data_IF_879281583069
#
_entry.id   IF_879281583069
#
_cell.length_a   1.000
_cell.length_b   1.000
_cell.length_c   1.000
_cell.angle_alpha   90.00
_cell.angle_beta   90.00
_cell.angle_gamma   90.00
#
_symmetry.space_group_name_H-M   'P 1'
#
loop_
_entity.id
_entity.type
_entity.pdbx_description
1 polymer ?
#
# COMPACT_ATOMS: atom_id res chain seq x y z
N UNK A 1 -4.80 9.23 -2.44
CA UNK A 1 -3.64 8.81 -2.94
C UNK A 1 -3.02 10.55 -3.79
N UNK A 2 -3.77 11.07 -4.51
CA UNK A 2 -3.79 12.05 -5.74
C UNK A 2 -2.94 13.17 -5.14
N UNK A 3 -4.00 13.59 -3.81
CA UNK A 3 -3.74 14.54 -2.97
C UNK A 3 -2.15 14.56 -2.48
N UNK A 4 -1.66 13.59 -2.40
CA UNK A 4 -0.26 12.97 -1.60
C UNK A 4 0.69 13.10 -2.42
N UNK A 5 0.59 12.73 -3.91
CA UNK A 5 1.59 12.58 -4.79
C UNK A 5 2.44 13.79 -4.53
N UNK A 6 1.94 15.36 -4.62
CA UNK A 6 2.68 16.34 -4.81
C UNK A 6 3.40 16.59 -3.66
N UNK A 7 3.50 15.59 -2.76
CA UNK A 7 4.03 15.67 -1.28
C UNK A 7 4.95 14.80 -1.11
N UNK A 8 4.85 13.38 -1.94
CA UNK A 8 5.66 12.32 -1.83
C UNK A 8 7.27 12.58 -2.28
N UNK A 9 8.15 12.21 -1.65
CA UNK A 9 9.53 12.96 -2.37
C UNK A 9 10.30 11.78 -1.49
N UNK A 10 11.20 10.70 -2.45
CA UNK A 10 11.99 9.72 -2.18
C UNK A 10 11.28 8.81 -0.54
N UNK A 11 10.35 8.32 -1.01
CA UNK A 11 9.91 7.17 0.20
C UNK A 11 10.96 6.58 0.87
N UNK A 12 11.45 6.13 2.17
CA UNK A 12 12.38 5.31 2.89
C UNK A 12 11.35 4.34 3.40
N UNK A 13 10.26 4.37 3.65
CA UNK A 13 9.68 3.44 4.96
C UNK A 13 8.43 3.81 4.59
N UNK A 14 7.55 2.61 4.10
CA UNK A 14 5.50 2.66 3.85
C UNK A 14 5.33 1.59 4.99
N UNK A 15 4.19 2.22 5.20
CA UNK A 15 3.09 1.04 5.98
C UNK A 15 1.90 0.39 5.18
N UNK A 16 1.63 -0.59 4.93
CA UNK A 16 -0.05 -0.36 4.23
C UNK A 16 -0.88 -1.49 4.98
N UNK A 17 -2.21 -1.14 5.69
CA UNK A 17 -2.72 -1.76 5.91
C UNK A 17 -4.20 -1.77 5.14
N UNK A 18 -4.50 -3.16 4.77
CA UNK A 18 -5.66 -3.82 4.25
C UNK A 18 -6.91 -4.38 4.92
N UNK A 19 -7.33 -4.02 5.95
CA UNK A 19 -7.72 -5.02 6.98
C UNK A 19 -9.24 -4.73 6.63
N UNK A 20 -10.09 -5.84 6.53
CA UNK A 20 -11.38 -6.18 6.02
C UNK A 20 -12.18 -7.50 6.83
N UNK A 21 -13.45 -7.44 7.43
CA UNK A 21 -14.18 -8.70 8.10
C UNK A 21 -14.68 -9.68 6.69
N UNK A 22 -14.50 -10.94 7.43
CA UNK A 22 -14.74 -11.65 6.26
C UNK A 22 -16.34 -11.81 5.31
N UNK A 23 -15.85 -11.93 4.34
CA UNK A 23 -17.09 -12.02 3.29
C UNK A 23 -16.93 -13.83 2.26
N UNK A 24 -18.08 -14.00 2.55
CA UNK A 24 -17.81 -15.56 1.69
C UNK A 24 -17.50 -15.49 0.50
N UNK A 25 -18.36 -14.26 -0.40
CA UNK A 25 -17.61 -13.71 -1.87
C UNK A 25 -16.11 -13.60 -2.23
N UNK A 26 -15.76 -13.91 -3.16
CA UNK A 26 -14.36 -14.21 -3.47
C UNK A 26 -13.47 -14.87 -2.58
N UNK A 27 -14.05 -15.34 -1.31
CA UNK A 27 -13.12 -16.57 -0.52
C UNK A 27 -11.97 -17.64 -0.63
N UNK A 28 -12.64 -18.08 -2.45
CA UNK A 28 -11.88 -18.72 -3.30
C UNK A 28 -10.67 -18.43 -3.93
N UNK A 29 -10.15 -16.91 -3.53
CA UNK A 29 -8.61 -16.64 -4.02
C UNK A 29 -7.96 -16.26 -2.90
N UNK A 30 -6.78 -16.20 -2.53
CA UNK A 30 -5.90 -15.75 -1.82
C UNK A 30 -5.95 -14.43 -1.12
N UNK A 31 -5.71 -13.68 -0.29
CA UNK A 31 -5.80 -12.39 -0.04
C UNK A 31 -4.63 -11.38 -0.51
N UNK A 32 -3.33 -12.15 -0.71
CA UNK A 32 -2.29 -11.34 -1.73
C UNK A 32 -2.62 -11.02 -3.48
N UNK A 33 -3.59 -11.64 -3.79
CA UNK A 33 -4.16 -11.59 -4.85
C UNK A 33 -5.44 -10.92 -5.27
N UNK A 34 -6.00 -11.16 -4.33
CA UNK A 34 -7.16 -10.17 -3.90
C UNK A 34 -7.41 -9.26 -3.63
N UNK A 35 -6.34 -8.34 -2.58
CA UNK A 35 -6.54 -7.70 -0.84
C UNK A 35 -5.27 -6.92 -1.61
N UNK A 36 -4.16 -7.51 -1.32
CA UNK A 36 -2.78 -7.18 -1.49
C UNK A 36 -2.21 -6.54 -2.83
N UNK A 37 -2.59 -6.91 -4.02
CA UNK A 37 -2.08 -6.46 -5.23
C UNK A 37 -2.46 -5.00 -5.33
N UNK A 38 -3.40 -4.45 -4.95
CA UNK A 38 -3.69 -2.75 -4.97
C UNK A 38 -2.77 -2.38 -3.98
N UNK A 39 -2.37 -2.55 -2.74
CA UNK A 39 -1.30 -2.27 -2.32
C UNK A 39 0.41 -2.19 -2.82
N UNK A 40 0.73 -3.59 -3.55
CA UNK A 40 1.40 -3.86 -4.04
C UNK A 40 1.50 -2.86 -4.88
N UNK A 41 0.65 -2.32 -6.22
CA UNK A 41 0.44 -1.55 -7.19
C UNK A 41 0.83 -0.41 -6.44
N UNK A 42 0.08 -0.15 -5.78
CA UNK A 42 0.09 1.37 -5.00
C UNK A 42 2.24 1.79 -4.25
N UNK A 43 2.45 0.52 -3.61
CA UNK A 43 3.58 0.86 -3.03
C UNK A 43 4.57 0.95 -4.17
N UNK A 44 4.84 0.27 -5.13
CA UNK A 44 5.21 0.55 -6.06
C UNK A 44 5.28 1.22 -7.25
N UNK A 45 4.06 2.05 -6.99
CA UNK A 45 4.17 3.37 -7.75
C UNK A 45 4.86 4.94 -6.81
N UNK A 46 4.62 4.66 -5.62
CA UNK A 46 4.93 5.75 -4.77
C UNK A 46 6.87 5.66 -4.70
N UNK A 47 7.16 4.38 -4.46
CA UNK A 47 8.55 3.81 -4.47
C UNK A 47 9.66 4.53 -5.86
N UNK A 48 8.38 3.71 -6.76
CA UNK A 48 9.69 3.06 -8.03
C UNK A 48 10.79 2.41 -7.81
N UNK A 49 10.98 1.95 -8.84
CA UNK A 49 12.19 1.15 -9.02
C UNK A 49 11.73 -0.47 -8.74
N UNK A 50 12.91 -1.50 -8.68
CA UNK A 50 12.35 -2.90 -8.84
C UNK A 50 12.50 -3.08 -7.00
N UNK A 51 12.02 -4.42 -6.93
CA UNK A 51 11.80 -4.91 -5.55
C UNK A 51 12.96 -6.10 -5.93
N UNK A 52 13.98 -5.66 -4.61
CA UNK A 52 15.46 -6.39 -4.41
C UNK A 52 15.15 -7.49 -3.87
N UNK A 53 14.16 -7.07 -2.57
CA UNK A 53 14.26 -8.01 -1.77
C UNK A 53 12.78 -8.53 -1.02
N UNK A 54 12.40 -9.26 -0.87
CA UNK A 54 11.50 -9.73 -0.05
C UNK A 54 10.99 -11.18 0.76
N UNK A 55 10.19 -10.94 1.89
CA UNK A 55 10.20 -11.98 2.61
C UNK A 55 8.19 -11.49 3.18
N UNK A 56 7.61 -12.97 3.26
CA UNK A 56 6.44 -12.94 3.37
C UNK A 56 5.88 -13.89 4.67
N UNK A 57 4.87 -13.95 5.39
CA UNK A 57 4.28 -14.97 6.04
C UNK A 57 2.92 -14.88 6.01
N UNK A 58 2.22 -16.19 5.66
CA UNK A 58 0.16 -15.99 5.99
C UNK A 58 -0.05 -17.26 6.24
N UNK A 59 -1.19 -17.20 6.76
CA UNK A 59 -1.97 -18.35 6.97
C UNK A 59 -3.44 -18.39 6.51
N UNK A 60 -4.10 -19.45 6.39
CA UNK A 60 -5.28 -20.00 6.74
C UNK A 60 -5.87 -19.36 8.19
N UNK A 61 -7.18 -19.19 7.44
CA UNK A 61 -7.78 -19.05 9.04
C UNK A 61 -9.25 -19.02 8.89
N UNK A 62 -9.81 -19.03 7.94
CA UNK A 62 -11.74 -19.73 7.47
C UNK A 62 -11.75 -20.29 6.11
N UNK A 63 -10.43 -20.02 5.23
CA UNK A 63 -10.81 -20.56 4.19
C UNK A 63 -9.57 -21.91 3.63
N UNK A 64 -9.72 -21.98 3.22
CA UNK A 64 -8.14 -23.33 2.63
C UNK A 64 -7.29 -22.44 1.94
N UNK A 65 -7.44 -21.09 1.85
CA UNK A 65 -6.81 -20.21 0.87
C UNK A 65 -5.82 -19.23 2.01
N UNK A 66 -5.02 -18.55 1.76
CA UNK A 66 -4.68 -17.62 2.57
C UNK A 66 -5.43 -16.48 2.90
N UNK A 67 -5.77 -16.07 3.97
CA UNK A 67 -6.65 -15.55 4.53
C UNK A 67 -6.26 -14.15 5.34
N UNK A 68 -5.02 -14.31 5.90
CA UNK A 68 -3.88 -13.08 6.09
C UNK A 68 -2.66 -12.87 5.95
N UNK A 69 -2.18 -12.21 5.24
CA UNK A 69 -0.99 -11.89 4.60
C UNK A 69 0.15 -10.98 4.69
N UNK A 70 1.11 -10.99 5.63
CA UNK A 70 2.50 -9.83 5.88
C UNK A 70 3.85 -9.98 5.11
N UNK A 71 3.67 -8.70 4.08
CA UNK A 71 4.93 -9.29 3.05
C UNK A 71 5.82 -7.93 3.32
N UNK A 72 7.35 -7.83 3.68
CA UNK A 72 8.37 -7.07 3.62
C UNK A 72 8.82 -6.97 2.30
N UNK A 73 8.79 -5.64 1.59
CA UNK A 73 9.43 -5.76 0.40
C UNK A 73 10.65 -4.43 0.63
N UNK A 74 11.48 -5.11 -0.82
CA UNK A 74 12.65 -3.69 0.14
C UNK A 74 13.17 -3.74 -1.33
N UNK A 75 13.25 -2.51 -2.16
CA UNK A 75 13.36 -1.76 -2.88
C UNK A 75 15.04 -1.76 -3.27
N UNK A 76 15.29 -1.57 -4.49
CA UNK A 76 16.85 -1.63 -4.86
C UNK A 76 16.88 0.21 -4.46
N UNK A 77 16.74 0.99 -4.30
CA UNK A 77 16.92 1.83 -4.05
C UNK A 77 17.04 2.08 -2.28
N UNK A 78 17.18 1.34 -1.67
CA UNK A 78 16.72 0.63 0.04
C UNK A 78 15.90 1.61 0.74
N UNK A 79 14.31 1.38 -0.47
CA UNK A 79 13.47 1.83 0.45
C UNK A 79 12.55 0.72 1.24
N UNK A 80 11.54 0.24 2.00
CA UNK A 80 11.25 -0.51 2.27
C UNK A 80 9.71 -0.47 2.55
N UNK A 81 8.79 -1.60 2.20
CA UNK A 81 7.48 -1.48 2.73
C UNK A 81 7.22 -2.89 3.18
N UNK A 82 6.38 -2.58 4.20
CA UNK A 82 5.50 -3.65 5.22
C UNK A 82 3.74 -3.35 4.72
N UNK A 83 3.19 -4.75 4.07
CA UNK A 83 2.16 -4.68 3.44
C UNK A 83 1.64 -5.78 4.45
N UNK A 84 0.54 -5.44 4.82
CA UNK A 84 -0.56 -6.46 5.83
C UNK A 84 -1.30 -6.31 4.75
N UNK A 85 -2.34 -7.83 4.57
CA UNK A 85 -3.64 -8.00 3.66
C UNK A 85 -4.23 -8.92 5.02
N UNK A 86 -5.37 -8.83 4.86
CA UNK A 86 -6.36 -9.50 6.36
C UNK A 86 -7.99 -9.18 5.58
N UNK A 87 -8.93 -10.47 5.35
CA UNK A 87 -10.30 -10.63 5.62
C UNK A 87 -10.65 -11.42 6.39
N UNK A 88 -9.58 -11.06 7.39
CA UNK A 88 -10.40 -12.41 9.27
C UNK A 88 -10.64 -10.98 10.22
N UNK A 89 -10.33 -9.77 9.67
CA UNK A 89 -10.28 -8.73 11.06
C UNK A 89 -11.68 -8.22 11.29
N UNK A 90 -11.58 -7.77 12.60
CA UNK A 90 -12.86 -7.62 13.12
C UNK A 90 -13.51 -6.16 12.59
N UNK A 91 -12.33 -4.94 12.49
CA UNK A 91 -12.90 -3.42 11.64
C UNK A 91 -12.03 -3.29 10.23
N UNK A 92 -12.70 -2.59 9.54
CA UNK A 92 -12.66 -2.30 8.33
C UNK A 92 -11.15 -1.45 8.21
N UNK A 93 -10.11 -1.77 7.52
CA UNK A 93 -9.17 -0.53 7.65
C UNK A 93 -8.34 -0.55 6.34
N UNK A 94 -8.69 0.73 5.84
CA UNK A 94 -7.40 0.55 4.72
C UNK A 94 -6.43 1.87 4.81
N UNK A 95 -5.30 1.64 5.35
CA UNK A 95 -4.52 2.55 5.77
C UNK A 95 -3.24 2.77 5.34
N UNK A 96 -2.38 4.04 4.67
CA UNK A 96 -0.94 3.79 4.14
C UNK A 96 -0.55 5.24 5.11
N UNK A 97 0.63 4.66 5.49
CA UNK A 97 1.85 5.38 6.15
C UNK A 97 3.00 5.62 5.49
N UNK A 98 3.44 6.63 5.07
CA UNK A 98 4.90 7.06 3.69
C UNK A 98 5.82 8.03 4.95
N UNK A 99 6.81 7.23 5.44
CA UNK A 99 7.93 8.35 5.86
C UNK A 99 8.84 8.11 4.79
N UNK A 100 9.58 9.85 5.02
CA UNK A 100 10.42 10.10 3.84
C UNK A 100 11.21 11.29 4.35
N UNK A 101 12.20 11.41 4.03
CA UNK A 101 13.15 13.11 4.89
C UNK A 101 12.33 14.19 4.79
N UNK A 102 11.45 14.78 4.15
CA UNK A 102 10.54 15.84 4.22
C UNK A 102 9.30 15.39 5.51
N UNK A 103 9.21 14.20 6.04
CA UNK A 103 8.00 14.15 6.60
C UNK A 103 7.59 12.80 6.88
N UNK A 104 6.11 12.58 7.00
CA UNK A 104 5.54 11.38 7.21
C UNK A 104 4.29 12.14 6.72
N UNK A 105 3.46 11.23 5.65
CA UNK A 105 2.08 10.76 5.40
C UNK A 105 1.44 9.86 5.74
N UNK A 106 0.08 10.10 6.93
CA UNK A 106 -1.06 9.18 6.82
C UNK A 106 -2.04 9.46 6.75
N UNK A 107 -2.77 8.63 5.57
CA UNK A 107 -3.58 8.44 4.56
C UNK A 107 -4.37 7.20 5.41
N UNK A 108 -5.78 7.56 5.51
CA UNK A 108 -7.14 6.87 5.21
C UNK A 108 -7.96 6.61 4.17
N UNK A 109 -7.55 5.76 3.39
CA UNK A 109 -7.60 5.49 1.89
C UNK A 109 -9.28 4.72 1.93
N UNK A 110 -9.60 4.66 2.98
CA UNK A 110 -11.56 4.17 3.45
C UNK A 110 -12.37 5.39 3.70
N UNK A 111 -12.00 6.22 4.31
CA UNK A 111 -12.15 7.33 4.66
C UNK A 111 -12.13 8.51 3.16
N UNK A 112 -11.13 8.40 2.90
CA UNK A 112 -10.72 9.14 1.68
C UNK A 112 -9.96 10.84 2.25
N UNK A 113 -9.47 10.37 3.72
CA UNK A 113 -8.74 11.57 3.72
C UNK A 113 -7.19 11.54 3.97
N UNK A 114 -6.20 12.26 4.27
CA UNK A 114 -4.83 12.30 4.63
C UNK A 114 -4.69 13.23 5.17
N UNK A 115 -3.44 13.31 6.15
CA UNK A 115 -3.17 14.17 6.82
C UNK A 115 -1.07 14.14 6.43
N UNK A 116 -0.58 15.27 5.81
CA UNK A 116 0.91 15.21 5.98
C UNK A 116 1.47 16.10 7.54
N UNK A 117 2.30 15.16 7.76
CA UNK A 117 3.39 16.15 9.29
C UNK A 117 4.48 16.09 8.72
N UNK A 118 5.20 17.37 8.95
CA UNK A 118 6.17 17.69 8.60
C UNK A 118 7.18 18.80 9.85
N UNK A 119 8.33 18.83 9.72
CA UNK A 119 8.96 20.00 10.57
C UNK A 119 8.58 21.10 10.30
N UNK A 120 8.36 22.07 11.41
CA UNK A 120 7.97 23.81 10.94
C UNK A 120 9.51 24.12 10.84
N UNK A 121 8.98 25.24 9.41
CA UNK A 121 10.48 25.95 9.23
C UNK A 121 11.00 27.03 10.05
N UNK A 122 10.17 27.61 11.42
CA UNK A 122 10.51 28.40 11.93
C UNK A 122 10.66 28.12 13.47
N UNK A 123 11.40 26.62 13.47
CA UNK A 123 11.80 26.21 14.94
C UNK A 123 13.29 26.24 14.66
N UNK A 124 13.64 26.64 16.10
CA UNK A 124 15.15 26.59 16.62
C UNK A 124 15.31 25.15 17.52
N UNK A 125 16.10 24.29 16.29
CA UNK A 125 15.72 22.78 16.72
C UNK A 125 16.67 22.58 18.16
N UNK A 126 17.91 23.64 18.25
CA UNK A 126 19.20 23.79 19.53
C UNK A 126 17.90 24.10 20.61
N UNK A 127 16.79 24.64 20.87
CA UNK A 127 15.85 25.42 21.67
C UNK A 127 15.35 24.46 22.05
N UNK A 128 14.69 23.57 21.14
CA UNK A 128 13.64 22.15 21.23
C UNK A 128 14.24 21.22 21.86
N UNK A 129 15.75 20.87 21.69
CA UNK A 129 16.65 19.84 22.08
C UNK A 129 16.68 20.38 23.57
N UNK A 130 16.37 21.50 24.69
CA UNK A 130 16.61 21.98 25.77
C UNK A 130 15.23 21.78 26.41
N UNK A 131 14.14 22.28 26.06
CA UNK A 131 12.81 21.44 26.48
C UNK A 131 12.30 20.51 26.18
N UNK A 132 12.08 19.98 27.04
CA UNK A 132 11.00 18.67 26.90
C UNK A 132 9.65 19.26 26.25
N UNK A 133 9.12 19.81 24.85
CA UNK A 133 8.49 20.18 24.42
C UNK A 133 7.87 18.80 23.97
N UNK A 134 6.77 18.68 23.44
CA UNK A 134 5.61 18.10 22.84
C UNK A 134 6.07 17.83 21.61
N UNK A 135 5.54 16.66 20.53
CA UNK A 135 6.13 17.03 19.45
C UNK A 135 5.15 17.87 18.54
N UNK A 136 4.30 18.49 18.85
CA UNK A 136 2.89 18.87 18.31
C UNK A 136 3.98 20.93 18.12
N UNK A 137 5.03 20.74 19.14
CA UNK A 137 5.48 22.28 19.23
C UNK A 137 6.67 22.26 18.10
N UNK A 138 6.71 21.35 17.44
CA UNK A 138 7.95 21.86 15.81
C UNK A 138 6.92 21.10 14.83
N UNK A 139 6.27 20.43 15.07
CA UNK A 139 5.35 19.29 13.74
C UNK A 139 4.42 20.89 13.06
N UNK A 140 4.52 20.40 11.49
CA UNK A 140 3.06 20.98 11.45
C UNK A 140 2.36 20.11 10.57
N UNK A 141 0.85 20.15 10.49
CA UNK A 141 -0.25 19.30 10.26
C UNK A 141 -0.79 20.23 9.17
N UNK A 142 -0.63 19.67 7.88
CA UNK A 142 -0.99 19.64 6.62
C UNK A 142 -2.26 18.86 6.00
N UNK A 143 -3.46 19.32 6.05
CA UNK A 143 -4.61 18.49 6.00
C UNK A 143 -4.28 18.06 3.93
N UNK A 144 -4.66 17.16 3.80
CA UNK A 144 -5.12 16.64 1.90
C UNK A 144 -6.28 16.15 1.90
N UNK A 145 -6.79 16.60 1.33
CA UNK A 145 -8.10 16.51 0.71
C UNK A 145 -7.99 15.64 -0.67
N UNK A 146 -8.88 14.59 -0.52
CA UNK A 146 -8.93 13.70 -2.27
C UNK A 146 -9.85 15.05 -2.94
N UNK A 147 -9.42 15.27 -4.34
CA UNK A 147 -9.85 15.72 -5.26
C UNK A 147 -11.62 15.08 -5.08
N UNK A 148 -12.23 15.79 -5.36
CA UNK A 148 -14.03 15.34 -5.70
C UNK A 148 -14.03 14.27 -7.17
N UNK A 149 -14.67 13.29 -6.90
CA UNK A 149 -14.87 12.19 -7.91
C UNK A 149 -15.06 10.64 -7.30
N UNK A 150 -16.26 9.96 -7.51
CA UNK A 150 -16.30 8.43 -7.66
C UNK A 150 -14.86 7.62 -8.13
N UNK A 151 -14.33 7.02 -7.50
CA UNK A 151 -13.07 6.43 -8.23
C UNK A 151 -13.21 6.01 -9.16
N UNK A 152 -14.31 5.10 -9.80
CA UNK A 152 -14.57 4.23 -10.80
C UNK A 152 -14.63 5.12 -12.45
N UNK A 153 -15.40 6.12 -11.81
CA UNK A 153 -15.91 7.30 -12.43
C UNK A 153 -14.19 7.83 -13.29
N UNK A 154 -13.54 8.23 -12.46
CA UNK A 154 -12.38 8.97 -12.81
C UNK A 154 -11.28 8.17 -13.43
N UNK A 155 -11.72 7.06 -13.17
CA UNK A 155 -10.70 5.82 -13.64
C UNK A 155 -11.29 5.42 -15.46
N UNK A 156 -12.70 5.39 -15.49
CA UNK A 156 -13.19 5.25 -16.83
C UNK A 156 -13.00 6.13 -17.75
N UNK A 157 -12.80 7.71 -17.16
CA UNK A 157 -12.62 9.04 -18.02
C UNK A 157 -11.18 9.07 -18.15
N UNK A 158 -10.45 9.02 -17.32
CA UNK A 158 -8.90 8.55 -17.79
C UNK A 158 -8.67 7.36 -18.98
N UNK A 159 -9.05 6.10 -18.89
CA UNK A 159 -9.27 5.15 -20.07
C UNK A 159 -9.77 5.71 -20.95
N UNK A 160 -10.85 6.33 -20.92
CA UNK A 160 -11.64 6.93 -22.38
C UNK A 160 -10.76 8.00 -23.48
N UNK A 161 -10.44 8.80 -22.07
CA UNK A 161 -9.06 10.11 -22.81
C UNK A 161 -7.50 9.67 -23.74
N UNK A 162 -7.47 8.68 -22.60
CA UNK A 162 -6.00 8.12 -23.02
C UNK A 162 -6.23 7.20 -24.63
N UNK A 163 -7.50 6.47 -24.56
CA UNK A 163 -7.96 5.73 -25.83
C UNK A 163 -8.19 6.63 -27.17
N UNK A 164 -8.61 7.95 -26.89
CA UNK A 164 -8.70 8.94 -27.42
C UNK A 164 -7.11 9.72 -27.53
N UNK A 165 -6.25 9.45 -26.89
CA UNK A 165 -4.81 10.49 -27.45
C UNK A 165 -4.96 11.60 -26.79
N UNK A 166 -5.87 11.78 -25.71
CA UNK A 166 -6.16 13.35 -25.03
C UNK A 166 -4.77 13.24 -23.62
N UNK A 167 -4.96 12.02 -23.13
CA UNK A 167 -3.71 11.99 -22.01
C UNK A 167 -2.96 10.69 -22.24
N UNK A 168 -1.96 10.29 -21.52
CA UNK A 168 -0.75 9.26 -20.95
C UNK A 168 -2.05 7.87 -20.85
N UNK A 169 -1.76 6.84 -20.86
CA UNK A 169 -2.54 5.86 -19.92
C UNK A 169 -1.64 5.94 -18.44
N UNK A 170 -2.44 6.06 -17.32
CA UNK A 170 -2.68 6.28 -15.94
C UNK A 170 -1.68 5.29 -15.62
N UNK A 171 -2.39 3.71 -15.53
CA UNK A 171 -1.74 2.80 -15.67
C UNK A 171 -1.55 1.61 -16.52
N UNK A 172 -0.45 0.96 -16.79
CA UNK A 172 0.04 0.36 -18.23
C UNK A 172 -0.47 -1.33 -17.95
N UNK A 173 -0.34 -1.96 -18.86
CA UNK A 173 -0.42 -3.30 -19.07
C UNK A 173 0.72 -3.80 -18.09
N UNK A 174 1.96 -2.62 -17.98
CA UNK A 174 3.36 -3.45 -17.80
C UNK A 174 3.18 -3.31 -16.21
N UNK A 175 2.37 -2.07 -15.47
CA UNK A 175 2.08 -1.67 -14.01
C UNK A 175 1.40 -2.77 -13.50
N UNK A 176 0.76 -3.27 -14.11
CA UNK A 176 -0.07 -4.39 -13.73
C UNK A 176 0.81 -5.62 -13.39
N UNK A 177 0.96 -5.92 -14.89
CA UNK A 177 2.14 -7.41 -15.12
C UNK A 177 3.13 -7.54 -13.87
N UNK A 178 3.86 -6.56 -13.66
CA UNK A 178 4.83 -6.05 -12.57
C UNK A 178 4.64 -5.95 -10.46
N UNK A 179 2.80 -5.46 -10.68
CA UNK A 179 2.07 -5.80 -9.32
C UNK A 179 2.08 -7.15 -9.37
N UNK A 180 1.55 -7.89 -10.48
CA UNK A 180 1.18 -9.55 -10.28
C UNK A 180 2.63 -10.16 -10.21
N UNK A 181 3.49 -10.10 -10.86
CA UNK A 181 5.11 -10.52 -10.48
C UNK A 181 5.35 -10.41 -9.07
N UNK A 182 4.92 -9.25 -8.28
CA UNK A 182 5.55 -9.54 -6.82
C UNK A 182 4.47 -10.00 -6.24
N UNK A 183 3.33 -10.24 -6.45
CA UNK A 183 1.91 -11.10 -6.02
C UNK A 183 2.73 -12.06 -5.89
N UNK A 184 2.84 -12.98 -6.69
CA UNK A 184 2.98 -14.27 -7.16
C UNK A 184 4.99 -14.43 -6.43
N UNK A 185 5.32 -13.53 -6.23
CA UNK A 185 6.34 -13.88 -5.44
C UNK A 185 6.45 -13.94 -4.17
N UNK A 186 5.59 -12.88 -3.69
CA UNK A 186 4.56 -13.36 -2.02
C UNK A 186 4.23 -14.64 -1.68
N UNK A 187 3.37 -15.20 -2.43
CA UNK A 187 2.24 -16.22 -2.42
C UNK A 187 3.60 -17.38 -2.45
N UNK A 188 4.80 -17.29 -3.32
CA UNK A 188 6.10 -18.57 -3.06
C UNK A 188 7.04 -18.33 -2.18
N UNK A 189 6.96 -17.22 -1.34
CA UNK A 189 7.41 -17.06 -0.24
C UNK A 189 6.38 -17.39 0.93
N UNK A 190 5.51 -17.88 1.00
CA UNK A 190 4.50 -18.03 1.69
C UNK A 190 4.38 -19.48 1.80
N UNK A 191 4.55 -20.09 0.80
CA UNK A 191 4.54 -21.33 0.54
C UNK A 191 5.63 -21.93 0.74
N UNK A 192 6.71 -21.52 0.42
CA UNK A 192 8.05 -21.95 1.37
C UNK A 192 8.37 -22.17 2.65
N UNK A 193 7.92 -20.86 3.74
CA UNK A 193 7.39 -20.45 5.01
C UNK A 193 6.56 -21.79 5.64
N UNK A 194 5.51 -22.04 4.82
CA UNK A 194 4.55 -23.20 5.08
C UNK A 194 4.26 -23.95 3.83
N UNK A 195 5.07 -24.87 3.96
CA UNK A 195 5.41 -26.03 3.04
C UNK A 195 3.52 -26.30 2.61
N UNK A 196 3.03 -26.65 3.71
CA UNK A 196 1.66 -27.36 3.41
C UNK A 196 0.26 -26.23 3.05
N UNK A 197 0.60 -25.23 2.24
CA UNK A 197 -0.07 -24.79 1.71
C UNK A 197 0.24 -24.52 -0.34
N UNK A 198 1.58 -25.97 -0.17
CA UNK A 198 1.98 -25.70 -1.65
C UNK A 198 0.69 -26.14 -2.54
N UNK A 199 0.48 -25.50 -3.70
CA UNK A 199 -0.78 -25.73 -4.68
C UNK A 199 -2.33 -25.32 -4.07
N UNK A 200 -2.23 -24.50 -3.26
CA UNK A 200 -3.64 -24.18 -3.07
C UNK A 200 -3.74 -22.67 -3.46
N UNK A 201 -2.85 -22.13 -3.85
CA UNK A 201 -2.75 -20.68 -4.61
C UNK A 201 -3.33 -20.12 -6.16
N UNK A 202 -2.57 -21.48 -6.83
CA UNK A 202 -3.34 -21.21 -8.31
C UNK A 202 -5.10 -22.12 -8.31
N UNK A 203 -6.11 -21.91 -8.81
CA UNK A 203 -6.91 -22.72 -8.34
C UNK A 203 -7.10 -23.83 -9.58
N UNK A 204 -6.75 -24.49 -9.21
CA UNK A 204 -6.94 -25.97 -10.17
C UNK A 204 -8.44 -27.06 -9.67
N UNK A 205 -9.49 -26.06 -10.58
CA UNK A 205 -10.79 -27.16 -10.55
C UNK A 205 -10.31 -28.06 -10.64
N UNK A 206 -10.64 -29.25 -9.86
CA UNK A 206 -10.99 -30.30 -10.76
C UNK A 206 -12.33 -30.19 -11.34
#
# INVERSE_FOLDING_TARGET
IRAALPYVDAPRFIESDRLAPFNPRGSDVAVVLDLMIHDIDLVRTLVGGPVAGLSAVGIPVLTPFVDIANARLEFASGAVANITASRVSRDRTRKLRIFQGSGYLSLDLAAGNGEFYRLRTDVDMAALAKASASVEAFVERVPLEAPEGEPLRLEFESFLQAVRGESPVMVSGEDGREALAVALRIEREIERTLPALKGAGIGTRA
#
